data_IF_073535127169
#
_entry.id   IF_073535127169
#
_cell.length_a   1.000
_cell.length_b   1.000
_cell.length_c   1.000
_cell.angle_alpha   90.00
_cell.angle_beta   90.00
_cell.angle_gamma   90.00
#
_symmetry.space_group_name_H-M   'P 1'
#
loop_
_entity.id
_entity.type
_entity.pdbx_description
1 polymer ?
#
# COMPACT_ATOMS: atom_id res chain seq x y z
N UNK A 1 18.25 -15.56 25.14
CA UNK A 1 16.73 -14.89 25.37
C UNK A 1 16.64 -14.18 24.32
N UNK A 2 15.56 -14.71 23.44
CA UNK A 2 15.48 -14.07 22.53
C UNK A 2 14.50 -12.66 22.75
N UNK A 3 14.60 -11.39 22.93
CA UNK A 3 13.97 -10.43 23.28
C UNK A 3 12.68 -10.14 22.25
N UNK A 4 11.93 -10.39 22.73
CA UNK A 4 10.75 -10.39 21.97
C UNK A 4 10.17 -9.26 21.48
N UNK A 5 11.00 -8.55 20.61
CA UNK A 5 10.39 -7.47 19.65
C UNK A 5 8.82 -7.58 18.88
N UNK A 6 8.50 -5.90 19.63
CA UNK A 6 7.07 -5.76 18.80
C UNK A 6 7.23 -5.12 17.74
N UNK A 7 6.30 -5.52 16.74
CA UNK A 7 6.07 -4.81 15.79
C UNK A 7 6.21 -3.12 15.32
N UNK A 8 7.19 -2.39 14.49
CA UNK A 8 7.18 -1.47 14.62
C UNK A 8 6.37 -0.26 13.50
N UNK A 9 5.63 -1.70 12.80
CA UNK A 9 4.82 -0.85 11.40
C UNK A 9 3.77 0.13 12.20
N UNK A 10 3.45 1.08 11.61
CA UNK A 10 2.21 2.29 12.02
C UNK A 10 0.98 1.31 12.25
N UNK A 11 -0.01 2.10 12.97
CA UNK A 11 -1.29 1.29 13.34
C UNK A 11 -1.43 -0.10 13.06
N UNK A 12 0.35 -0.95 13.44
CA UNK A 12 -0.43 -2.75 13.87
C UNK A 12 -1.04 -2.80 14.79
N UNK A 13 -1.83 -4.21 14.41
CA UNK A 13 -2.80 -4.39 15.49
C UNK A 13 -4.16 -3.56 15.78
N UNK A 14 -3.73 -2.51 15.10
CA UNK A 14 -5.38 -1.85 15.34
C UNK A 14 -6.09 -1.65 16.42
N UNK A 15 -5.78 -1.21 17.55
CA UNK A 15 -6.91 -1.51 18.93
C UNK A 15 -6.29 -2.16 19.33
N UNK A 16 -5.95 -3.42 19.32
CA UNK A 16 -5.54 -4.31 19.89
C UNK A 16 -4.05 -4.27 20.51
N UNK A 17 -3.17 -3.61 19.73
CA UNK A 17 -2.20 -3.47 20.16
C UNK A 17 -1.01 -4.20 19.27
N UNK A 18 0.27 -3.40 19.20
CA UNK A 18 1.03 -4.17 18.09
C UNK A 18 1.86 -5.54 18.35
N UNK A 19 1.68 -6.42 17.05
CA UNK A 19 1.67 -7.81 17.35
C UNK A 19 3.14 -7.81 17.40
N UNK A 20 3.53 -9.35 18.03
CA UNK A 20 5.00 -9.88 17.79
C UNK A 20 5.91 -9.63 16.29
N UNK A 21 7.20 -9.33 16.46
CA UNK A 21 8.00 -9.00 15.31
C UNK A 21 8.37 -10.75 14.93
N UNK A 22 8.39 -11.08 13.61
CA UNK A 22 8.78 -12.11 13.36
C UNK A 22 10.14 -11.94 13.85
N UNK A 23 11.10 -13.42 14.13
CA UNK A 23 12.36 -13.34 14.53
C UNK A 23 13.23 -13.00 13.57
N UNK A 24 14.23 -11.92 13.82
CA UNK A 24 15.13 -11.24 12.68
C UNK A 24 14.34 -10.12 12.28
N UNK A 25 13.42 -10.10 12.52
CA UNK A 25 12.88 -8.64 11.89
C UNK A 25 12.10 -7.83 12.70
N UNK A 26 11.60 -6.82 12.62
CA UNK A 26 11.23 -5.46 13.44
C UNK A 26 9.56 -5.40 13.09
N UNK A 27 9.29 -6.28 12.43
CA UNK A 27 7.75 -6.61 11.90
C UNK A 27 7.22 -7.66 12.07
N UNK A 28 5.53 -7.76 11.94
CA UNK A 28 5.15 -9.05 12.14
C UNK A 28 4.70 -9.19 10.64
N UNK A 29 4.34 -10.50 10.58
CA UNK A 29 4.06 -10.77 9.43
C UNK A 29 3.46 -10.74 8.56
N UNK A 30 1.94 -9.73 9.39
CA UNK A 30 0.83 -9.22 8.61
C UNK A 30 0.77 -7.98 8.04
N UNK A 31 2.21 -7.14 8.74
CA UNK A 31 2.18 -5.62 8.43
C UNK A 31 3.07 -5.93 7.23
N UNK A 32 3.78 -7.07 7.30
CA UNK A 32 5.18 -7.16 6.18
C UNK A 32 4.11 -7.79 4.75
N UNK A 33 3.31 -8.61 4.58
CA UNK A 33 2.35 -8.87 3.90
C UNK A 33 1.79 -8.33 3.09
N UNK A 34 0.83 -6.91 3.95
CA UNK A 34 0.31 -5.78 3.69
C UNK A 34 1.36 -5.05 2.80
N UNK A 35 2.24 -5.13 2.93
CA UNK A 35 3.31 -4.07 2.23
C UNK A 35 3.68 -4.74 1.03
N UNK A 36 3.79 -5.98 1.15
CA UNK A 36 3.77 -6.82 -0.15
C UNK A 36 3.00 -6.75 -1.04
N UNK A 37 1.32 -6.91 -0.66
CA UNK A 37 0.32 -6.72 -1.51
C UNK A 37 0.45 -5.24 -1.74
N UNK A 38 0.93 -4.13 -1.23
CA UNK A 38 1.04 -2.65 -1.72
C UNK A 38 1.97 -2.89 -2.74
N UNK A 39 2.58 -2.84 -1.85
CA UNK A 39 3.68 -2.93 -3.45
C UNK A 39 3.65 -3.20 -4.96
N UNK A 40 3.26 -4.77 -5.04
CA UNK A 40 2.86 -5.77 -6.05
C UNK A 40 1.76 -4.64 -6.90
N UNK A 41 1.11 -4.49 -5.82
CA UNK A 41 -0.48 -3.16 -6.47
C UNK A 41 -0.31 -2.14 -7.18
N UNK A 42 1.19 -1.33 -6.73
CA UNK A 42 1.41 -0.51 -7.03
C UNK A 42 1.33 0.25 -8.79
N UNK A 43 2.00 -0.95 -10.08
CA UNK A 43 2.06 -0.82 -11.21
C UNK A 43 0.56 -0.79 -11.57
N UNK A 44 -0.53 -1.69 -11.36
CA UNK A 44 -1.69 -1.39 -11.44
C UNK A 44 -2.45 0.25 -11.42
N UNK A 45 -1.87 0.52 -9.82
CA UNK A 45 -2.43 1.83 -9.30
C UNK A 45 -2.35 2.80 -10.19
N UNK A 46 -0.64 3.16 -10.70
CA UNK A 46 -0.17 3.81 -11.66
C UNK A 46 -1.00 4.05 -12.71
N UNK A 47 -0.65 3.08 -13.22
CA UNK A 47 -1.73 2.71 -14.40
C UNK A 47 -3.16 2.97 -14.69
N UNK A 48 -3.90 2.58 -13.47
CA UNK A 48 -5.17 3.31 -13.74
C UNK A 48 -5.54 4.56 -13.25
N UNK A 49 -4.53 5.22 -12.49
CA UNK A 49 -4.77 6.82 -12.43
C UNK A 49 -4.29 7.04 -13.49
N UNK A 50 -3.37 6.77 -14.56
CA UNK A 50 -2.94 7.62 -15.82
C UNK A 50 -4.59 7.11 -17.21
N UNK A 51 -4.90 6.64 -16.84
CA UNK A 51 -6.41 6.51 -17.39
C UNK A 51 -7.46 7.79 -17.00
N UNK A 52 -7.68 7.88 -15.62
CA UNK A 52 -7.83 8.92 -15.23
C UNK A 52 -7.65 10.31 -15.13
N UNK A 53 -6.10 10.42 -15.86
CA UNK A 53 -5.73 11.88 -15.97
C UNK A 53 -6.31 12.86 -16.66
N UNK A 54 -7.34 12.27 -17.84
CA UNK A 54 -8.32 13.46 -18.39
C UNK A 54 -9.68 13.57 -17.85
N UNK A 55 -9.95 14.95 -17.63
CA UNK A 55 -11.04 14.32 -17.11
C UNK A 55 -12.55 14.22 -17.81
N UNK A 56 -12.96 13.22 -17.13
CA UNK A 56 -14.56 12.65 -17.67
C UNK A 56 -15.16 14.04 -17.45
N UNK A 57 -16.09 14.23 -18.10
CA UNK A 57 -16.98 15.27 -18.64
C UNK A 57 -18.20 15.64 -17.29
N UNK A 58 -17.65 15.56 -16.80
CA UNK A 58 -18.73 16.20 -15.31
C UNK A 58 -18.84 17.31 -15.39
N UNK A 59 -19.74 17.73 -15.98
CA UNK A 59 -19.94 19.25 -15.79
C UNK A 59 -19.88 19.74 -13.78
N UNK A 60 -18.65 20.04 -13.64
CA UNK A 60 -18.87 21.15 -12.43
C UNK A 60 -19.35 22.58 -12.48
N UNK A 61 -19.76 22.81 -11.19
CA UNK A 61 -20.39 24.31 -11.18
C UNK A 61 -20.02 25.17 -12.05
N UNK A 62 -20.48 26.21 -12.41
CA UNK A 62 -20.33 26.91 -12.85
C UNK A 62 -19.95 28.16 -12.02
N UNK A 63 -19.10 28.26 -11.04
CA UNK A 63 -18.65 29.44 -10.13
C UNK A 63 -18.29 30.71 -11.27
N UNK A 64 -19.00 31.14 -11.59
CA UNK A 64 -18.98 32.88 -11.73
C UNK A 64 -17.78 33.81 -11.18
N UNK A 65 -16.50 33.62 -11.86
CA UNK A 65 -15.22 34.54 -11.54
C UNK A 65 -14.14 34.48 -11.92
N UNK A 66 -14.10 33.25 -12.69
CA UNK A 66 -12.23 33.01 -13.29
C UNK A 66 -11.98 33.22 -14.74
N UNK A 67 -11.48 34.19 -15.30
CA UNK A 67 -11.06 34.40 -16.51
C UNK A 67 -9.90 33.26 -17.32
N UNK A 68 -9.50 32.32 -16.95
CA UNK A 68 -8.49 31.47 -16.79
C UNK A 68 -9.33 30.54 -17.16
N UNK A 69 -9.32 29.44 -18.53
CA UNK A 69 -9.54 28.08 -19.10
C UNK A 69 -8.89 27.15 -17.55
N UNK A 70 -10.31 26.61 -17.27
CA UNK A 70 -9.75 25.11 -16.70
C UNK A 70 -8.80 24.43 -17.51
N UNK A 71 -8.02 23.58 -16.84
CA UNK A 71 -6.37 23.13 -17.24
C UNK A 71 -6.98 21.98 -17.84
N UNK A 72 -6.74 21.52 -18.64
CA UNK A 72 -7.12 20.40 -19.61
C UNK A 72 -7.21 19.05 -19.02
N UNK A 73 -6.72 19.10 -17.43
CA UNK A 73 -5.97 17.57 -17.25
C UNK A 73 -6.14 17.80 -15.74
N UNK A 74 -6.25 16.84 -14.90
CA UNK A 74 -6.91 16.32 -13.54
C UNK A 74 -5.18 16.97 -12.56
N UNK A 75 -4.79 17.52 -12.24
CA UNK A 75 -3.21 17.88 -12.10
C UNK A 75 -3.27 17.17 -10.61
N UNK A 76 -4.43 16.72 -9.55
CA UNK A 76 -3.90 15.99 -8.57
C UNK A 76 -3.58 14.50 -9.13
N UNK A 77 -4.44 13.80 -9.72
CA UNK A 77 -3.71 12.57 -10.47
C UNK A 77 -2.49 12.72 -10.87
N UNK A 78 -2.17 13.79 -12.20
CA UNK A 78 -0.26 14.03 -12.33
C UNK A 78 0.07 14.38 -11.53
N UNK A 79 0.07 14.94 -10.30
CA UNK A 79 1.05 15.02 -9.05
C UNK A 79 1.23 13.73 -8.54
N UNK A 80 0.54 12.94 -8.27
CA UNK A 80 0.66 11.56 -7.63
C UNK A 80 1.09 10.25 -8.57
N UNK A 81 1.55 10.77 -9.85
CA UNK A 81 2.17 9.75 -10.95
C UNK A 81 2.91 10.51 -11.72
N UNK A 82 2.96 11.52 -11.27
CA UNK A 82 4.51 12.25 -12.47
C UNK A 82 6.08 12.05 -11.53
N UNK A 83 6.97 11.58 -12.43
CA UNK A 83 8.02 10.73 -11.98
C UNK A 83 9.11 12.67 -11.82
N UNK A 84 8.13 13.59 -12.26
CA UNK A 84 8.96 15.28 -11.57
C UNK A 84 8.08 16.10 -10.68
N UNK A 85 7.36 14.73 -10.07
CA UNK A 85 6.82 15.84 -8.50
C UNK A 85 7.90 15.40 -7.76
N UNK A 86 7.63 16.21 -6.55
CA UNK A 86 8.91 16.42 -5.39
C UNK A 86 8.34 15.64 -4.69
N UNK A 87 9.05 14.69 -3.72
CA UNK A 87 8.55 13.74 -2.61
C UNK A 87 8.17 14.78 -1.55
N UNK A 88 7.07 14.60 -1.19
CA UNK A 88 6.19 15.84 -0.46
C UNK A 88 6.45 14.66 1.14
N UNK A 89 7.03 15.41 1.77
CA UNK A 89 7.43 15.29 3.14
C UNK A 89 6.51 16.42 3.98
N UNK A 90 5.98 16.27 4.43
CA UNK A 90 4.52 17.38 4.98
C UNK A 90 5.38 17.68 6.28
N UNK A 91 6.63 18.42 6.52
CA UNK A 91 6.99 18.81 7.97
C UNK A 91 6.65 19.83 8.56
N UNK A 92 6.23 20.62 7.68
CA UNK A 92 5.53 22.62 8.15
C UNK A 92 4.47 22.94 8.03
N UNK A 93 3.27 21.65 7.07
CA UNK A 93 1.91 21.99 6.88
C UNK A 93 1.98 22.92 5.43
N UNK A 94 2.83 23.23 4.83
CA UNK A 94 3.26 24.01 3.62
C UNK A 94 3.16 23.39 1.89
N UNK A 95 3.08 21.91 2.53
CA UNK A 95 3.57 21.44 0.55
C UNK A 95 1.99 20.72 0.74
N UNK A 96 1.10 21.30 -0.26
CA UNK A 96 0.01 21.05 -1.06
C UNK A 96 -0.27 19.96 -2.40
N UNK A 97 -0.60 18.85 -2.10
CA UNK A 97 -1.03 18.18 -3.03
C UNK A 97 -0.60 16.49 -2.47
N UNK A 98 -1.00 15.28 -3.47
CA UNK A 98 -0.67 13.91 -3.39
C UNK A 98 0.82 13.39 -3.26
N UNK A 99 0.93 12.66 -2.60
CA UNK A 99 2.50 12.55 -2.19
C UNK A 99 2.73 11.63 -4.10
N UNK A 100 3.74 11.84 -4.68
CA UNK A 100 4.09 11.31 -5.79
C UNK A 100 4.24 9.49 -5.46
N UNK A 101 3.58 8.68 -6.31
CA UNK A 101 4.24 7.32 -6.17
C UNK A 101 5.34 7.09 -6.61
N UNK A 102 5.88 7.87 -7.91
CA UNK A 102 7.63 7.11 -8.82
C UNK A 102 8.41 8.18 -7.32
N UNK A 103 8.41 9.15 -7.08
CA UNK A 103 9.12 9.53 -6.19
C UNK A 103 9.65 9.41 -4.64
N UNK A 104 8.33 9.00 -4.19
CA UNK A 104 8.55 8.02 -3.12
C UNK A 104 8.92 6.60 -2.71
N UNK A 105 8.87 6.01 -3.87
CA UNK A 105 9.06 4.77 -3.80
C UNK A 105 11.34 4.92 -4.72
N UNK A 106 11.19 5.81 -5.64
CA UNK A 106 12.54 6.22 -5.89
C UNK A 106 13.73 6.44 -4.52
N UNK A 107 12.57 7.40 -3.07
CA UNK A 107 13.27 7.31 -2.18
C UNK A 107 14.03 6.46 -1.26
N UNK A 108 13.18 5.24 -1.42
CA UNK A 108 13.15 3.95 -0.70
C UNK A 108 14.25 3.10 -1.02
N UNK A 109 14.04 3.53 -2.68
CA UNK A 109 14.95 2.52 -3.57
C UNK A 109 16.48 2.71 -3.18
N UNK A 110 16.42 4.03 -3.39
CA UNK A 110 18.03 4.98 -3.21
C UNK A 110 18.54 4.37 -1.57
N UNK A 111 18.06 4.83 -0.59
CA UNK A 111 18.20 4.25 0.75
C UNK A 111 18.59 2.49 1.18
N UNK A 112 17.86 1.92 0.14
CA UNK A 112 18.35 0.24 0.07
C UNK A 112 19.81 0.44 -0.75
N UNK A 113 19.87 1.19 -1.72
CA UNK A 113 20.88 1.03 -2.32
C UNK A 113 22.07 1.60 -1.84
N UNK A 114 22.17 2.86 -1.16
CA UNK A 114 22.98 2.98 -0.20
C UNK A 114 23.39 2.63 0.73
N UNK A 115 22.39 1.85 1.68
CA UNK A 115 22.88 0.20 2.67
C UNK A 115 23.21 -0.90 2.39
N UNK A 116 23.24 -0.80 0.82
CA UNK A 116 23.48 -2.52 0.47
C UNK A 116 24.81 -2.10 -0.37
N UNK A 117 25.30 -0.96 -0.83
CA UNK A 117 26.11 -1.04 -2.08
C UNK A 117 25.57 -1.24 -3.51
N UNK A 118 24.58 -1.25 -3.21
CA UNK A 118 23.74 -1.55 -4.71
C UNK A 118 23.97 -0.81 -5.88
N UNK A 119 24.04 -0.77 -7.25
CA UNK A 119 23.64 0.48 -8.39
C UNK A 119 21.89 0.83 -8.15
N UNK A 120 21.56 1.91 -7.98
CA UNK A 120 20.72 2.52 -8.29
C UNK A 120 20.19 2.62 -9.44
N UNK A 121 19.09 2.28 -9.71
CA UNK A 121 18.06 2.11 -11.17
C UNK A 121 17.81 3.72 -11.69
N UNK A 122 18.64 4.61 -12.12
CA UNK A 122 18.29 5.82 -12.19
C UNK A 122 16.82 5.99 -13.10
N UNK A 123 16.72 5.30 -14.32
CA UNK A 123 15.73 5.20 -15.05
C UNK A 123 14.62 4.16 -15.02
N UNK A 124 14.13 4.03 -13.78
CA UNK A 124 13.12 2.81 -13.46
C UNK A 124 11.97 3.78 -13.59
N UNK A 125 10.58 3.05 -13.65
CA UNK A 125 9.41 3.46 -13.85
C UNK A 125 8.94 2.70 -12.59
N UNK A 126 8.00 3.36 -11.89
CA UNK A 126 7.16 2.96 -10.85
C UNK A 126 6.96 1.48 -10.69
N UNK A 127 7.07 0.62 -11.46
CA UNK A 127 6.30 -0.47 -11.04
C UNK A 127 7.67 -1.21 -10.99
N UNK A 128 9.28 -0.84 -12.12
CA UNK A 128 10.20 -1.54 -10.89
C UNK A 128 10.83 -0.94 -10.62
N UNK A 129 10.86 -0.05 -9.80
CA UNK A 129 10.71 0.57 -8.51
C UNK A 129 9.84 -0.85 -7.04
N UNK A 130 8.76 -0.17 -7.40
CA UNK A 130 7.98 -1.40 -6.59
C UNK A 130 8.57 -2.78 -6.63
N UNK A 131 8.99 -3.49 -7.67
CA UNK A 131 9.47 -4.95 -7.99
C UNK A 131 10.78 -4.58 -7.37
N UNK A 132 11.51 -3.67 -7.40
CA UNK A 132 12.64 -3.87 -6.69
C UNK A 132 12.89 -3.94 -4.87
N UNK A 133 11.93 -2.79 -4.56
CA UNK A 133 11.42 -2.74 -3.13
C UNK A 133 11.01 -4.65 -2.62
N UNK A 134 9.86 -4.74 -3.18
CA UNK A 134 9.81 -6.25 -3.27
C UNK A 134 10.53 -7.79 -2.98
N UNK A 135 11.78 -6.99 -4.00
CA UNK A 135 12.67 -8.60 -3.88
C UNK A 135 13.73 -8.03 -2.49
N UNK A 136 13.73 -6.83 -1.99
CA UNK A 136 14.23 -6.33 -0.82
C UNK A 136 13.73 -5.94 0.56
N UNK A 137 12.58 -6.38 0.57
CA UNK A 137 11.56 -6.13 1.94
C UNK A 137 12.20 -7.28 2.71
N UNK A 138 12.64 -8.64 2.73
CA UNK A 138 12.34 -9.07 3.78
C UNK A 138 13.91 -8.66 4.62
N UNK A 139 14.79 -8.07 3.51
CA UNK A 139 15.94 -7.11 4.33
C UNK A 139 15.72 -6.36 4.65
N UNK A 140 14.89 -5.06 4.16
CA UNK A 140 14.39 -4.01 4.64
C UNK A 140 13.79 -3.88 6.04
N UNK A 141 13.21 -5.41 6.26
CA UNK A 141 12.28 -5.96 7.47
C UNK A 141 13.25 -6.05 8.99
N UNK A 142 14.50 -6.11 9.07
CA UNK A 142 15.68 -5.76 9.86
C UNK A 142 15.72 -4.62 10.11
N UNK A 143 15.47 -3.67 9.61
CA UNK A 143 16.05 -2.28 9.95
C UNK A 143 14.85 -0.99 10.06
N UNK A 144 15.57 -0.55 10.97
CA UNK A 144 14.98 0.50 12.13
C UNK A 144 14.04 1.62 10.84
N UNK A 145 14.32 1.89 10.26
CA UNK A 145 13.55 2.93 8.78
C UNK A 145 12.30 1.64 8.52
N UNK A 146 12.09 0.22 8.80
CA UNK A 146 11.15 -0.64 7.90
C UNK A 146 9.52 0.28 8.36
N UNK A 147 9.16 1.13 9.47
CA UNK A 147 8.13 1.01 10.03
C UNK A 147 7.51 2.53 9.09
N UNK A 148 8.85 3.31 8.91
CA UNK A 148 8.66 4.61 7.59
C UNK A 148 8.04 3.72 6.60
N UNK A 149 8.60 3.33 6.12
CA UNK A 149 8.79 2.52 4.70
C UNK A 149 7.09 1.71 4.50
N UNK A 150 6.69 1.28 5.93
CA UNK A 150 5.44 0.67 5.48
C UNK A 150 3.88 1.46 5.59
N UNK A 151 4.54 2.70 6.75
CA UNK A 151 3.79 3.52 6.52
C UNK A 151 3.60 4.65 5.36
N UNK A 152 4.59 5.02 4.64
CA UNK A 152 4.28 5.58 3.07
C UNK A 152 3.64 4.80 2.24
N UNK A 153 3.86 3.31 2.44
CA UNK A 153 3.55 2.20 0.92
C UNK A 153 1.96 2.61 1.36
N UNK A 154 1.56 2.58 2.34
CA UNK A 154 0.24 1.98 2.96
C UNK A 154 -0.40 3.72 2.43
N UNK A 155 0.05 4.57 2.60
CA UNK A 155 -0.10 6.13 2.68
C UNK A 155 -0.47 6.02 1.01
N UNK A 156 0.64 5.62 -0.12
CA UNK A 156 0.21 6.09 -1.17
C UNK A 156 -0.77 5.30 -1.50
N UNK A 157 -0.95 4.12 -1.39
CA UNK A 157 -2.19 3.68 -1.66
C UNK A 157 -3.56 3.83 -1.10
N UNK A 158 -3.90 4.41 -0.19
CA UNK A 158 -4.91 4.88 0.21
C UNK A 158 -4.98 6.13 -0.30
N UNK A 159 -4.19 7.18 -0.55
CA UNK A 159 -4.19 8.16 -1.72
C UNK A 159 -4.82 7.99 -3.03
N UNK A 160 -4.05 6.99 -3.12
CA UNK A 160 -4.14 6.90 -4.80
C UNK A 160 -6.14 6.16 -5.32
N UNK A 161 -6.31 5.31 -3.68
CA UNK A 161 -7.72 4.97 -3.74
C UNK A 161 -8.96 6.37 -3.54
N UNK A 162 -8.44 7.90 -3.03
CA UNK A 162 -9.51 8.61 -2.87
C UNK A 162 -9.11 9.42 -4.71
N UNK A 163 -8.21 9.16 -5.38
CA UNK A 163 -7.99 9.81 -6.67
C UNK A 163 -8.61 9.47 -7.85
N UNK A 164 -9.40 8.74 -7.36
CA UNK A 164 -9.75 7.94 -9.13
C UNK A 164 -11.48 7.16 -8.32
N UNK A 165 -12.19 6.86 -9.21
CA UNK A 165 -13.25 6.00 -8.78
C UNK A 165 -12.67 4.31 -9.06
N UNK A 166 -12.94 4.01 -7.89
CA UNK A 166 -12.56 2.38 -7.61
C UNK A 166 -13.70 2.01 -7.57
N UNK A 167 -13.95 0.73 -8.82
CA UNK A 167 -15.32 -0.27 -8.71
C UNK A 167 -14.60 -1.39 -7.50
N UNK A 168 -14.32 -1.28 -6.56
CA UNK A 168 -14.12 -2.17 -5.52
C UNK A 168 -14.91 -3.29 -5.12
N UNK A 169 -14.85 -4.93 -5.96
CA UNK A 169 -16.08 -5.59 -5.98
C UNK A 169 -15.15 -6.36 -4.58
N UNK A 170 -15.60 -5.72 -3.51
CA UNK A 170 -15.68 -7.09 -2.77
C UNK A 170 -16.64 -8.07 -1.89
N UNK A 171 -15.52 -8.83 -2.07
CA UNK A 171 -16.02 -10.09 -1.87
C UNK A 171 -16.50 -10.93 -0.58
N UNK A 172 -17.37 -11.19 1.00
CA UNK A 172 -16.89 -11.93 1.36
C UNK A 172 -17.45 -13.09 1.88
N UNK A 173 -15.87 -13.47 2.14
CA UNK A 173 -15.89 -15.16 2.25
C UNK A 173 -16.47 -15.63 3.38
N UNK A 174 -16.77 -17.13 3.47
CA UNK A 174 -18.23 -18.16 4.05
C UNK A 174 -16.91 -18.37 5.08
N UNK A 175 -15.77 -18.68 4.84
CA UNK A 175 -14.98 -19.43 6.10
C UNK A 175 -14.62 -18.73 7.08
N UNK A 176 -14.30 -18.87 8.30
CA UNK A 176 -13.76 -18.01 9.83
C UNK A 176 -12.06 -17.66 9.02
N UNK A 177 -11.99 -16.54 9.71
CA UNK A 177 -10.04 -16.45 9.58
C UNK A 177 -9.42 -17.87 10.74
N UNK A 178 -8.69 -17.81 9.84
CA UNK A 178 -7.79 -19.24 10.35
C UNK A 178 -7.49 -19.01 11.98
N UNK A 179 -6.62 -16.98 11.93
CA UNK A 179 -6.00 -16.90 12.96
C UNK A 179 -6.79 -15.93 14.11
N UNK A 180 -7.93 -15.80 13.71
CA UNK A 180 -8.75 -15.25 15.09
C UNK A 180 -10.47 -15.88 15.45
N UNK A 181 -10.47 -16.49 14.51
CA UNK A 181 -12.14 -17.50 14.13
C UNK A 181 -12.96 -16.96 13.58
N UNK A 182 -12.87 -15.00 13.68
CA UNK A 182 -13.89 -14.24 12.98
C UNK A 182 -14.28 -14.34 11.81
N UNK A 183 -15.28 -14.36 11.00
CA UNK A 183 -16.23 -14.36 9.43
C UNK A 183 -15.97 -12.82 9.07
N UNK A 184 -14.61 -12.20 8.66
CA UNK A 184 -14.57 -11.45 8.35
C UNK A 184 -13.34 -11.35 7.20
N UNK A 185 -12.81 -12.52 6.90
CA UNK A 185 -12.80 -12.67 5.31
C UNK A 185 -13.09 -11.76 4.28
N UNK A 186 -12.10 -11.46 3.66
CA UNK A 186 -12.77 -10.31 2.36
C UNK A 186 -11.92 -10.41 1.16
N UNK A 187 -12.32 -11.03 0.33
CA UNK A 187 -11.54 -10.75 -1.45
C UNK A 187 -11.86 -9.64 -2.26
N UNK A 188 -10.67 -9.03 -2.35
CA UNK A 188 -11.40 -7.39 -2.88
C UNK A 188 -10.41 -7.74 -4.63
N UNK A 189 -11.56 -7.54 -5.52
CA UNK A 189 -10.84 -7.84 -6.91
C UNK A 189 -9.69 -7.13 -7.08
N UNK A 190 -9.14 -7.72 -7.88
CA UNK A 190 -7.83 -7.37 -8.62
C UNK A 190 -6.48 -7.33 -7.22
N UNK A 191 -7.16 -7.59 -5.98
CA UNK A 191 -5.68 -7.71 -5.11
C UNK A 191 -5.30 -9.17 -4.94
N UNK A 192 -4.41 -9.56 -4.95
CA UNK A 192 -3.63 -10.96 -4.75
C UNK A 192 -4.05 -11.57 -3.29
N UNK A 193 -4.33 -10.80 -2.35
CA UNK A 193 -4.48 -11.35 -0.63
C UNK A 193 -5.77 -11.22 -0.16
N UNK A 194 -6.41 -12.30 0.20
CA UNK A 194 -7.21 -12.06 1.23
C UNK A 194 -7.29 -11.96 2.39
N UNK A 195 -8.00 -10.14 3.25
CA UNK A 195 -7.82 -10.09 4.38
C UNK A 195 -9.14 -9.81 5.07
N UNK A 196 -8.40 -10.29 6.30
CA UNK A 196 -9.00 -10.21 7.58
C UNK A 196 -9.88 -8.69 8.18
N UNK A 197 -10.65 -8.76 7.63
CA UNK A 197 -11.24 -6.91 7.83
C UNK A 197 -11.37 -6.87 9.05
N UNK A 198 -10.82 -5.37 9.98
CA UNK A 198 -10.38 -4.93 11.09
C UNK A 198 -11.42 -3.94 11.53
N UNK A 199 -12.32 -3.64 10.44
CA UNK A 199 -13.36 -2.83 10.59
C UNK A 199 -14.81 -3.18 11.20
N UNK A 200 -14.65 -4.91 10.89
CA UNK A 200 -16.04 -5.71 11.33
C UNK A 200 -15.30 -6.64 12.48
N UNK A 201 -14.28 -5.99 12.73
CA UNK A 201 -13.61 -6.86 14.04
C UNK A 201 -12.63 -7.52 13.90
N UNK A 202 -12.14 -8.16 12.34
CA UNK A 202 -11.52 -9.08 11.95
C UNK A 202 -9.55 -8.57 13.05
N UNK A 203 -8.59 -9.87 12.41
CA UNK A 203 -7.47 -9.48 12.63
C UNK A 203 -6.37 -8.98 12.14
N UNK A 204 -6.96 -8.64 10.68
CA UNK A 204 -5.99 -7.91 9.82
C UNK A 204 -4.81 -9.41 8.80
N UNK A 205 -4.94 -10.13 9.38
CA UNK A 205 -4.22 -11.13 8.67
C UNK A 205 -4.53 -10.94 7.02
N UNK A 206 -3.25 -10.94 6.28
CA UNK A 206 -3.92 -11.38 4.82
C UNK A 206 -3.47 -12.80 4.22
N UNK A 207 -3.73 -13.11 3.21
CA UNK A 207 -4.03 -14.81 3.00
C UNK A 207 -3.65 -14.57 1.53
N UNK A 208 -2.86 -15.65 1.09
CA UNK A 208 -3.12 -16.16 -0.36
C UNK A 208 -3.96 -16.50 -0.46
N UNK A 209 -4.45 -16.96 -1.76
CA UNK A 209 -5.68 -17.64 -2.64
C UNK A 209 -5.87 -19.12 -2.08
N UNK A 210 -4.24 -19.59 -2.29
CA UNK A 210 -3.90 -21.16 -2.31
C UNK A 210 -4.27 -21.09 -0.44
N UNK A 211 -3.39 -20.49 0.42
CA UNK A 211 -3.89 -20.83 1.97
C UNK A 211 -4.95 -20.75 1.99
N UNK A 212 -5.43 -19.99 1.57
CA UNK A 212 -7.66 -19.91 2.07
C UNK A 212 -8.00 -20.97 1.23
N UNK A 213 -8.00 -21.41 0.33
CA UNK A 213 -8.05 -22.95 -0.44
C UNK A 213 -8.06 -23.62 0.73
N UNK A 214 -6.61 -23.87 1.01
CA UNK A 214 -6.26 -24.92 2.01
C UNK A 214 -6.98 -25.45 3.51
N UNK A 215 -7.13 -24.19 4.26
CA UNK A 215 -7.82 -23.98 4.79
C UNK A 215 -9.40 -24.50 5.19
N UNK A 216 -9.95 -23.94 3.61
CA UNK A 216 -11.03 -24.54 3.29
C UNK A 216 -11.42 -25.80 3.06
N UNK A 217 -10.70 -26.41 2.81
CA UNK A 217 -10.65 -27.92 2.27
C UNK A 217 -10.37 -28.10 3.98
N UNK A 218 -9.33 -28.05 4.66
CA UNK A 218 -9.51 -28.61 5.96
C UNK A 218 -10.54 -28.46 6.87
N UNK A 219 -11.32 -27.17 7.20
CA UNK A 219 -12.79 -27.15 7.32
C UNK A 219 -13.87 -28.47 6.92
N UNK A 220 -13.70 -28.49 5.78
CA UNK A 220 -14.74 -29.44 4.88
C UNK A 220 -14.85 -30.96 4.89
N UNK A 221 -13.26 -31.32 4.89
CA UNK A 221 -13.20 -32.76 5.73
C UNK A 221 -12.82 -32.68 7.09
N UNK A 222 -13.26 -32.36 8.21
CA UNK A 222 -12.99 -32.35 9.35
C UNK A 222 -14.81 -32.40 10.00
#
# INVERSE_FOLDING_TARGET
MTETTLCIAPRCGAGSGPRQAVSGHLTCTSCLTRCRRDLAGMPAIVHWLGLHTIPGGAGGEKVSGSREKPVPVRLDVLAAISPAAEHVTDLYGDQTGPPSIPTTLKSWVWLICEHRGLTYPERADAGELAGFLLRHLDWAAARPWIGELIGEVAHLRKVAHTLAPWEVHVQALVAPCPSCDIRALMRIAGEPYIECDQRIGGCGNCWTEAEYERHVAELTSA
#
